data_IF_837190301726
#
_entry.id   IF_837190301726
#
_cell.length_a   1.000
_cell.length_b   1.000
_cell.length_c   1.000
_cell.angle_alpha   90.00
_cell.angle_beta   90.00
_cell.angle_gamma   90.00
#
_symmetry.space_group_name_H-M   'P 1'
#
loop_
_entity.id
_entity.type
_entity.pdbx_description
1 polymer ?
#
# COMPACT_ATOMS: atom_id res chain seq x y z
N UNK A 1 43.54 -40.43 38.54
CA UNK A 1 41.77 -40.46 39.21
C UNK A 1 42.26 -38.62 39.20
N UNK A 2 41.09 -37.55 38.94
CA UNK A 2 41.00 -36.08 39.38
C UNK A 2 42.45 -35.54 38.93
N UNK A 3 42.33 -34.48 37.72
CA UNK A 3 41.46 -33.15 37.74
C UNK A 3 41.20 -32.40 36.83
N UNK A 4 40.14 -31.95 36.46
CA UNK A 4 39.75 -30.98 36.40
C UNK A 4 40.68 -29.87 35.28
N UNK A 5 39.52 -30.11 34.12
CA UNK A 5 39.25 -28.45 33.11
C UNK A 5 40.41 -27.17 33.15
N UNK A 6 40.83 -26.28 31.86
CA UNK A 6 41.01 -25.31 31.82
C UNK A 6 40.87 -25.41 29.96
N UNK A 7 39.49 -25.02 30.06
CA UNK A 7 39.02 -23.85 29.23
C UNK A 7 39.98 -23.50 27.49
N UNK A 8 38.75 -24.37 26.69
CA UNK A 8 38.71 -23.91 25.48
C UNK A 8 37.57 -23.06 24.95
N UNK A 9 36.47 -22.16 25.62
CA UNK A 9 35.56 -21.95 25.63
C UNK A 9 35.35 -20.28 24.98
N UNK A 10 35.92 -20.08 23.93
CA UNK A 10 35.53 -19.07 23.23
C UNK A 10 34.59 -19.60 21.59
N UNK A 11 33.68 -20.25 21.76
CA UNK A 11 32.48 -20.27 20.65
C UNK A 11 32.46 -19.44 20.42
N UNK A 12 32.54 -18.39 18.92
CA UNK A 12 31.94 -17.58 17.93
C UNK A 12 30.18 -17.18 18.78
N UNK A 13 30.27 -16.40 19.12
CA UNK A 13 28.33 -15.83 19.45
C UNK A 13 28.54 -14.77 18.89
N UNK A 14 28.87 -14.83 17.79
CA UNK A 14 29.02 -13.29 16.51
C UNK A 14 27.59 -14.46 15.75
N UNK A 15 26.17 -14.08 15.91
CA UNK A 15 24.67 -14.06 16.10
C UNK A 15 24.79 -13.07 15.59
N UNK A 16 25.04 -13.00 13.84
CA UNK A 16 24.97 -11.90 12.74
C UNK A 16 23.44 -11.85 13.01
N UNK A 17 22.69 -10.84 13.82
CA UNK A 17 21.16 -10.76 13.55
C UNK A 17 21.39 -9.50 12.18
N UNK A 18 21.60 -10.08 11.01
CA UNK A 18 21.40 -9.99 9.49
C UNK A 18 20.19 -10.43 9.84
N UNK A 19 18.97 -9.55 10.33
CA UNK A 19 17.75 -9.49 9.69
C UNK A 19 17.01 -9.88 8.47
N UNK A 20 17.22 -10.89 8.04
CA UNK A 20 16.60 -11.38 6.93
C UNK A 20 15.40 -11.64 7.44
N UNK A 21 14.17 -10.09 7.06
CA UNK A 21 13.40 -10.33 6.65
C UNK A 21 13.10 -11.33 5.98
N UNK A 22 12.11 -12.22 6.58
CA UNK A 22 11.84 -13.70 5.32
C UNK A 22 11.12 -12.96 3.99
N UNK A 23 11.34 -12.73 2.79
CA UNK A 23 10.58 -12.81 1.86
C UNK A 23 9.59 -12.88 1.72
N UNK A 24 8.36 -12.00 2.09
CA UNK A 24 7.04 -12.40 1.95
C UNK A 24 7.08 -12.96 0.25
N UNK A 25 6.20 -14.27 0.20
CA UNK A 25 5.60 -14.86 -0.98
C UNK A 25 4.57 -14.20 -1.57
N UNK A 26 4.03 -13.76 -2.37
CA UNK A 26 2.93 -13.52 -3.48
C UNK A 26 2.21 -14.47 -4.40
N UNK A 27 1.67 -14.79 -4.31
CA UNK A 27 1.08 -15.98 -5.45
C UNK A 27 0.44 -15.17 -6.75
N UNK A 28 -0.17 -14.13 -6.23
CA UNK A 28 -1.37 -13.55 -7.79
C UNK A 28 -0.01 -11.92 -7.84
N UNK A 29 -0.84 -11.63 -9.13
CA UNK A 29 -0.87 -10.32 -9.62
C UNK A 29 -1.62 -8.77 -8.83
N UNK A 30 -1.49 -8.43 -8.40
CA UNK A 30 -2.36 -7.02 -7.98
C UNK A 30 -2.23 -5.88 -8.63
N UNK A 31 -2.81 -4.86 -8.67
CA UNK A 31 -3.69 -3.92 -9.74
C UNK A 31 -3.58 -2.70 -8.92
N UNK A 32 -2.76 -1.92 -8.60
CA UNK A 32 -2.86 -0.27 -7.89
C UNK A 32 -3.10 0.77 -9.04
N UNK A 33 -4.21 1.05 -8.90
CA UNK A 33 -4.37 2.51 -9.52
C UNK A 33 -4.07 3.55 -9.02
N UNK A 34 -3.44 4.61 -9.29
CA UNK A 34 -2.85 5.73 -8.76
C UNK A 34 -3.48 7.44 -9.59
N UNK A 35 -4.26 8.02 -9.04
CA UNK A 35 -5.10 9.07 -9.01
C UNK A 35 -3.87 10.24 -7.91
N UNK A 36 -3.86 10.99 -9.16
CA UNK A 36 -2.64 12.24 -8.30
C UNK A 36 -2.88 13.12 -9.36
N UNK A 37 -2.81 14.65 -8.71
CA UNK A 37 -2.70 15.65 -9.14
C UNK A 37 -1.16 16.39 -8.75
N UNK A 38 -1.02 16.95 -9.89
CA UNK A 38 0.71 17.21 -9.46
C UNK A 38 1.17 18.17 -8.66
N UNK A 39 0.14 18.97 -8.49
CA UNK A 39 0.56 20.24 -7.64
C UNK A 39 0.15 20.04 -5.82
N UNK A 40 -0.27 18.59 -5.79
CA UNK A 40 -0.92 17.91 -4.28
C UNK A 40 0.75 17.02 -3.79
N UNK A 41 0.80 17.97 -2.62
CA UNK A 41 1.83 17.49 -1.82
C UNK A 41 2.20 16.13 -1.19
N UNK A 42 0.97 15.64 -0.67
CA UNK A 42 0.85 14.14 -0.59
C UNK A 42 1.03 13.34 -1.89
N UNK A 43 0.83 13.77 -2.90
CA UNK A 43 0.67 12.54 -4.02
C UNK A 43 2.19 13.18 -4.31
N UNK A 44 3.02 14.01 -4.28
CA UNK A 44 4.04 14.24 -4.90
C UNK A 44 5.47 13.10 -3.41
N UNK A 45 5.05 13.74 -2.63
CA UNK A 45 5.42 12.61 -1.43
C UNK A 45 5.16 11.11 -1.40
N UNK A 46 4.29 10.50 -1.97
CA UNK A 46 3.71 9.56 -2.24
C UNK A 46 4.35 8.76 -3.34
N UNK A 47 4.74 10.14 -4.85
CA UNK A 47 4.87 9.49 -5.76
C UNK A 47 6.41 8.96 -5.72
N UNK A 48 7.27 10.01 -4.50
CA UNK A 48 8.80 10.13 -4.61
C UNK A 48 9.11 8.95 -3.49
N UNK A 49 8.37 8.91 -2.34
CA UNK A 49 8.83 7.62 -1.14
C UNK A 49 8.04 6.07 -1.31
N UNK A 50 6.75 6.73 -1.64
CA UNK A 50 5.96 5.30 -1.57
C UNK A 50 5.89 4.71 -2.86
N UNK A 51 5.54 4.97 -4.03
CA UNK A 51 5.72 3.77 -5.15
C UNK A 51 7.48 3.03 -4.85
N UNK A 52 8.36 3.56 -4.56
CA UNK A 52 9.43 2.61 -4.24
C UNK A 52 9.30 1.22 -3.52
N UNK A 53 8.88 2.06 -1.85
CA UNK A 53 8.37 1.10 -1.07
C UNK A 53 7.34 -0.27 -1.89
N UNK A 54 6.57 0.39 -2.35
CA UNK A 54 5.71 -1.17 -3.12
C UNK A 54 6.30 -1.38 -4.17
N UNK A 55 7.38 -1.32 -5.21
CA UNK A 55 7.73 -1.88 -5.94
C UNK A 55 9.00 -2.78 -5.31
N UNK A 56 9.76 -2.49 -4.07
CA UNK A 56 10.64 -3.22 -3.57
C UNK A 56 10.06 -4.68 -3.07
N UNK A 57 8.97 -4.41 -2.09
CA UNK A 57 7.83 -4.95 -1.32
C UNK A 57 7.62 -6.10 -2.18
N UNK A 58 6.99 -5.86 -3.77
CA UNK A 58 5.50 -6.78 -4.14
C UNK A 58 6.54 -6.99 -5.78
N UNK A 59 7.52 -5.99 -6.10
CA UNK A 59 7.99 -6.34 -7.60
C UNK A 59 7.03 -6.38 -8.84
N UNK A 60 7.58 -7.53 -9.27
CA UNK A 60 6.46 -8.08 -10.07
C UNK A 60 5.05 -8.66 -9.89
N UNK A 61 4.71 -8.53 -8.59
CA UNK A 61 3.33 -9.10 -8.01
C UNK A 61 2.63 -8.19 -7.77
N UNK A 62 3.49 -6.53 -8.66
CA UNK A 62 2.49 -5.25 -8.27
C UNK A 62 2.33 -4.45 -9.97
N UNK A 63 1.00 -4.46 -10.35
CA UNK A 63 1.09 -3.72 -11.92
C UNK A 63 0.60 -2.12 -10.94
N UNK A 64 1.48 -1.02 -11.13
CA UNK A 64 0.78 0.23 -10.98
C UNK A 64 0.31 0.44 -12.07
N UNK A 65 -0.83 1.19 -12.22
CA UNK A 65 -1.45 2.21 -13.17
C UNK A 65 -1.73 4.07 -12.62
N UNK A 66 -0.80 4.67 -13.35
CA UNK A 66 -0.61 5.99 -13.00
C UNK A 66 -1.91 7.13 -13.78
N UNK A 67 -2.73 7.91 -13.13
CA UNK A 67 -3.43 8.85 -13.61
C UNK A 67 -3.72 10.09 -13.63
N UNK A 68 -2.51 11.06 -14.48
CA UNK A 68 -2.33 12.63 -13.66
C UNK A 68 -4.01 13.09 -14.00
N UNK A 69 -4.56 13.74 -12.92
CA UNK A 69 -5.67 14.25 -12.96
C UNK A 69 -5.61 15.75 -13.32
N UNK A 70 -4.18 16.35 -13.76
CA UNK A 70 -4.16 17.29 -14.25
C UNK A 70 -4.41 17.42 -15.92
N UNK A 71 -3.62 16.24 -16.28
CA UNK A 71 -3.47 15.92 -17.81
C UNK A 71 -4.95 16.35 -18.60
N UNK A 72 -4.91 17.43 -19.28
CA UNK A 72 -5.75 18.04 -20.26
C UNK A 72 -5.98 17.17 -21.60
N UNK A 73 -4.82 16.38 -22.04
CA UNK A 73 -4.83 15.06 -23.15
C UNK A 73 -5.83 14.22 -23.26
N UNK A 74 -6.09 13.54 -21.44
CA UNK A 74 -6.65 12.51 -21.57
C UNK A 74 -7.36 12.60 -20.38
N UNK A 75 -7.78 13.76 -20.28
CA UNK A 75 -9.09 14.26 -18.66
C UNK A 75 -10.31 13.19 -18.57
N UNK A 76 -10.71 13.11 -20.53
CA UNK A 76 -12.06 12.00 -20.43
C UNK A 76 -11.69 10.50 -19.52
N UNK A 77 -10.58 10.34 -20.18
CA UNK A 77 -10.11 8.93 -20.12
C UNK A 77 -9.72 8.70 -18.24
N UNK A 78 -9.44 9.43 -17.64
CA UNK A 78 -8.28 9.60 -16.64
C UNK A 78 -10.31 10.00 -15.77
N UNK A 79 -11.01 10.57 -16.01
CA UNK A 79 -12.63 10.93 -15.34
C UNK A 79 -13.12 9.44 -15.73
N UNK A 80 -13.42 8.86 -16.56
CA UNK A 80 -13.96 7.54 -16.78
C UNK A 80 -13.18 6.21 -15.82
N UNK A 81 -11.78 6.37 -15.64
CA UNK A 81 -11.25 5.37 -14.99
C UNK A 81 -11.72 6.04 -13.38
N UNK A 82 -11.87 7.09 -13.34
CA UNK A 82 -11.87 7.27 -11.41
C UNK A 82 -13.67 7.04 -11.48
N UNK A 83 -13.98 7.55 -12.36
CA UNK A 83 -15.97 7.63 -12.08
C UNK A 83 -16.42 5.91 -12.08
N UNK A 84 -15.86 5.19 -12.93
CA UNK A 84 -16.06 3.41 -12.96
C UNK A 84 -15.60 3.12 -11.49
N UNK A 85 -14.09 3.49 -10.77
CA UNK A 85 -14.01 2.92 -9.04
C UNK A 85 -15.31 3.44 -8.33
N UNK A 86 -15.38 5.20 -8.31
CA UNK A 86 -16.55 5.86 -7.73
C UNK A 86 -17.85 5.24 -7.69
N UNK A 87 -18.52 4.59 -8.35
CA UNK A 87 -19.58 4.02 -8.92
C UNK A 87 -19.77 2.76 -8.21
N UNK A 88 -18.70 2.36 -7.98
CA UNK A 88 -18.61 0.81 -7.56
C UNK A 88 -18.59 0.90 -5.60
N UNK A 89 -17.85 1.86 -5.57
CA UNK A 89 -17.57 2.15 -3.85
C UNK A 89 -18.85 2.45 -2.89
N UNK A 90 -19.04 1.67 -1.99
CA UNK A 90 -20.16 1.67 -0.64
C UNK A 90 -20.03 3.19 -0.37
N UNK A 91 -20.85 3.62 -0.84
CA UNK A 91 -21.31 5.17 0.18
C UNK A 91 -20.36 6.09 0.08
N UNK A 92 -19.61 6.39 -1.10
CA UNK A 92 -18.93 7.25 -1.25
C UNK A 92 -19.18 8.80 -1.04
N UNK A 93 -18.04 9.61 -0.50
CA UNK A 93 -18.79 10.70 -0.25
C UNK A 93 -17.99 11.47 -1.32
N UNK A 94 -19.06 12.31 -2.03
CA UNK A 94 -19.21 13.16 -2.85
C UNK A 94 -18.00 14.36 -3.02
N UNK A 95 -17.69 14.88 -1.79
CA UNK A 95 -16.55 15.97 -1.37
C UNK A 95 -15.07 15.49 -1.84
N UNK A 96 -15.20 14.32 -1.68
CA UNK A 96 -13.67 13.57 -1.89
C UNK A 96 -13.54 13.46 -3.65
N UNK A 97 -14.73 13.71 -4.30
CA UNK A 97 -14.67 13.37 -5.78
C UNK A 97 -13.07 14.37 -6.06
N UNK A 98 -12.33 13.81 -6.84
CA UNK A 98 -11.10 14.55 -7.37
C UNK A 98 -9.81 14.79 -6.31
N UNK A 99 -10.06 14.70 -5.49
CA UNK A 99 -9.05 14.74 -4.55
C UNK A 99 -8.14 13.76 -4.45
N UNK A 100 -6.42 13.69 -3.99
CA UNK A 100 -5.76 13.12 -4.25
C UNK A 100 -4.57 13.22 -3.34
N UNK A 101 -3.57 12.12 -2.43
CA UNK A 101 -3.70 10.89 -3.80
C UNK A 101 -4.76 10.06 -3.58
N UNK A 102 -4.98 9.44 -4.79
CA UNK A 102 -6.41 8.37 -4.71
C UNK A 102 -6.19 7.03 -4.86
N UNK A 103 -5.88 6.19 -3.79
CA UNK A 103 -5.25 4.49 -4.38
C UNK A 103 -6.33 3.53 -4.41
N UNK A 104 -6.62 3.03 -5.27
CA UNK A 104 -7.09 2.26 -5.51
C UNK A 104 -6.87 0.43 -5.76
N UNK A 105 -6.55 -0.60 -4.51
CA UNK A 105 -6.14 -1.81 -5.08
C UNK A 105 -7.51 -2.65 -5.34
N UNK A 106 -7.85 -2.69 -6.74
CA UNK A 106 -8.07 -3.39 -7.18
C UNK A 106 -9.06 -4.81 -6.67
N UNK A 107 -10.28 -4.74 -6.60
CA UNK A 107 -10.81 -6.10 -6.13
C UNK A 107 -10.30 -5.98 -4.37
N UNK A 108 -9.85 -4.57 -4.15
CA UNK A 108 -9.92 -4.74 -1.89
C UNK A 108 -10.44 -4.12 -1.35
N UNK A 109 -10.21 -2.72 -1.98
CA UNK A 109 -10.46 -1.75 -1.13
C UNK A 109 -9.86 -0.30 -1.77
N UNK A 110 -10.25 1.09 -1.70
CA UNK A 110 -9.49 2.60 -2.18
C UNK A 110 -9.03 3.03 -0.69
N UNK A 111 -8.15 3.97 -0.98
CA UNK A 111 -7.70 4.67 0.12
C UNK A 111 -7.67 6.06 -1.01
N UNK A 112 -8.22 7.52 0.22
CA UNK A 112 -7.98 8.72 -0.51
C UNK A 112 -7.13 9.39 0.36
N UNK A 113 -5.98 9.95 0.38
CA UNK A 113 -5.05 10.63 1.32
C UNK A 113 -3.95 9.81 1.38
N UNK A 114 -2.35 10.02 1.82
CA UNK A 114 -1.81 8.81 2.05
C UNK A 114 -0.39 10.01 3.15
N UNK A 115 -1.17 9.48 4.49
CA UNK A 115 -0.34 10.60 5.62
C UNK A 115 1.35 10.22 5.65
N UNK A 116 1.04 8.94 5.81
CA UNK A 116 2.84 7.64 6.45
C UNK A 116 2.64 6.51 5.22
N UNK A 117 3.56 6.87 4.50
CA UNK A 117 4.21 5.52 3.07
C UNK A 117 4.04 4.06 3.79
N UNK A 118 4.86 4.31 4.60
CA UNK A 118 4.94 2.80 5.73
C UNK A 118 4.23 2.30 6.20
N UNK A 119 2.95 2.88 7.02
CA UNK A 119 1.58 2.47 6.83
C UNK A 119 0.69 2.52 6.06
N UNK A 120 0.67 2.82 4.84
CA UNK A 120 -0.19 3.18 3.75
C UNK A 120 0.96 0.98 2.97
N UNK A 121 2.09 0.91 2.94
CA UNK A 121 2.54 -0.21 2.63
C UNK A 121 1.81 -1.49 3.70
N UNK A 122 2.04 -1.16 4.55
CA UNK A 122 1.35 -2.30 6.00
C UNK A 122 -0.16 -2.58 5.11
N UNK A 123 -0.94 -1.38 5.10
CA UNK A 123 -2.54 -1.91 4.93
C UNK A 123 -2.64 -2.57 3.06
N UNK A 124 -1.14 -2.24 2.38
CA UNK A 124 -1.76 -2.88 0.81
C UNK A 124 -1.09 -4.44 1.43
N UNK A 125 -0.33 -4.68 1.99
CA UNK A 125 0.36 -6.29 2.95
C UNK A 125 -1.32 -6.78 3.34
N UNK A 126 -1.79 -5.77 4.44
CA UNK A 126 -2.72 -6.37 5.53
C UNK A 126 -3.74 -6.67 4.41
N UNK A 127 -4.16 -6.51 3.27
CA UNK A 127 -5.16 -5.82 2.48
C UNK A 127 -5.29 -7.37 1.06
N UNK A 128 -3.92 -7.83 1.25
CA UNK A 128 -3.68 -9.25 0.16
C UNK A 128 -3.80 -9.95 0.95
N UNK A 129 -4.06 -9.57 2.56
CA UNK A 129 -2.77 -11.43 3.09
C UNK A 129 -4.55 -11.38 3.47
N UNK A 130 -5.56 -10.88 3.57
CA UNK A 130 -6.87 -10.73 4.01
C UNK A 130 -6.99 -10.59 5.80
N UNK A 131 -6.27 -9.32 5.84
CA UNK A 131 -5.99 -9.17 7.49
C UNK A 131 -6.72 -7.67 7.57
N UNK A 132 -6.69 -7.24 8.93
CA UNK A 132 -7.64 -5.84 8.96
C UNK A 132 -6.49 -4.80 8.66
N UNK A 133 -7.33 -3.79 8.16
CA UNK A 133 -6.35 -2.52 7.78
C UNK A 133 -6.20 -1.74 9.38
N UNK A 134 -5.32 -0.65 9.24
CA UNK A 134 -5.00 -0.13 10.54
C UNK A 134 -6.25 0.66 10.50
N UNK A 135 -6.42 1.58 11.57
CA UNK A 135 -7.34 3.12 11.93
C UNK A 135 -6.58 4.06 10.57
N UNK A 136 -7.62 4.70 9.93
CA UNK A 136 -7.07 5.78 9.02
C UNK A 136 -6.68 7.07 9.85
N UNK A 137 -5.82 7.39 8.95
CA UNK A 137 -5.32 8.82 10.20
C UNK A 137 -6.25 10.31 9.61
N UNK A 138 -5.58 11.21 9.62
CA UNK A 138 -6.51 12.57 10.25
C UNK A 138 -7.09 13.07 8.66
N UNK A 139 -6.18 12.54 7.75
CA UNK A 139 -6.02 13.25 6.18
C UNK A 139 -6.96 12.13 5.10
N UNK A 140 -6.78 10.20 5.94
CA UNK A 140 -7.34 9.43 5.40
C UNK A 140 -8.47 9.06 5.26
N UNK A 141 -9.54 8.51 4.26
CA UNK A 141 -10.20 8.16 4.10
C UNK A 141 -10.16 6.51 3.62
N UNK A 142 -11.16 5.56 4.02
CA UNK A 142 -10.58 4.10 3.19
C UNK A 142 -12.53 3.99 2.70
N UNK A 143 -12.16 3.44 1.41
CA UNK A 143 -13.15 3.24 1.17
C UNK A 143 -13.51 2.04 0.55
N UNK A 144 -14.72 1.62 0.97
CA UNK A 144 -14.87 -0.33 0.54
C UNK A 144 -16.19 -0.62 -1.03
N UNK A 145 -15.52 -1.77 -1.56
CA UNK A 145 -15.92 -2.06 -3.10
C UNK A 145 -17.19 -2.52 -2.43
N UNK A 146 -18.39 -2.88 -3.23
CA UNK A 146 -19.65 -3.78 -2.74
C UNK A 146 -19.12 -5.05 -3.16
N UNK A 147 -18.56 -5.37 -4.05
CA UNK A 147 -17.97 -6.93 -4.58
C UNK A 147 -16.36 -6.77 -3.37
N UNK A 148 -15.78 -5.77 -2.82
CA UNK A 148 -14.18 -5.59 -2.53
C UNK A 148 -14.15 -6.73 -1.68
N UNK A 149 -12.80 -7.34 -1.71
CA UNK A 149 -12.36 -8.38 -0.44
C UNK A 149 -12.46 -7.95 1.33
N UNK A 150 -12.20 -7.24 1.45
CA UNK A 150 -11.95 -5.83 2.64
C UNK A 150 -12.85 -5.40 2.52
N UNK A 151 -13.99 -5.46 3.89
CA UNK A 151 -14.91 -5.27 3.92
C UNK A 151 -14.91 -4.29 5.51
N UNK A 152 -16.00 -3.43 5.01
CA UNK A 152 -16.18 -2.11 6.62
C UNK A 152 -16.17 -3.28 7.75
N UNK A 153 -15.81 -2.76 8.78
CA UNK A 153 -16.24 -3.48 10.12
C UNK A 153 -17.71 -2.78 10.70
N UNK A 154 -18.86 -3.11 11.03
CA UNK A 154 -19.69 -2.63 10.63
C UNK A 154 -19.71 -2.43 12.60
#
# INVERSE_FOLDING_TARGET
MKKLIKLTMMFILAITVAGCQEKREYTDTYTLHYFYLESCPNCQNFTENGLPLIEEEFGDHMKIVKYNMDDRNTINEVKAAYDNFVNNIIDFNQDDYGFGPFLVLEGYYAQLGVEDVDKYLDNLIAAVSGEKLSEPGEIETYYYFNDGLVKSEN
#
